data_IF_543962211581
#
_entry.id   IF_543962211581
#
_cell.length_a   1.000
_cell.length_b   1.000
_cell.length_c   1.000
_cell.angle_alpha   90.00
_cell.angle_beta   90.00
_cell.angle_gamma   90.00
#
_symmetry.space_group_name_H-M   'P 1'
#
loop_
_entity.id
_entity.type
_entity.pdbx_description
1 polymer ?
#
# COMPACT_ATOMS: atom_id res chain seq x y z
N UNK A 1 -4.73 18.32 -13.96
CA UNK A 1 -4.70 17.73 -14.34
C UNK A 1 -5.49 16.72 -13.47
N UNK A 2 -6.23 15.91 -13.95
CA UNK A 2 -7.39 14.46 -13.35
C UNK A 2 -6.53 13.34 -13.70
N UNK A 3 -6.66 12.68 -12.78
CA UNK A 3 -5.38 11.54 -13.12
C UNK A 3 -6.09 10.30 -12.83
N UNK A 4 -6.48 9.45 -14.03
CA UNK A 4 -7.66 7.94 -13.66
C UNK A 4 -6.91 6.73 -14.02
N UNK A 5 -7.12 5.90 -13.09
CA UNK A 5 -6.98 4.46 -13.26
C UNK A 5 -7.72 3.70 -12.98
N UNK A 6 -7.94 2.81 -14.10
CA UNK A 6 -9.26 1.70 -14.44
C UNK A 6 -10.23 2.19 -14.89
N UNK A 7 -10.39 3.85 -14.67
CA UNK A 7 -12.03 4.73 -15.10
C UNK A 7 -12.17 5.01 -13.77
N UNK A 8 -11.40 4.88 -12.60
CA UNK A 8 -11.96 5.56 -11.74
C UNK A 8 -10.79 6.75 -11.01
N UNK A 9 -11.29 8.38 -10.65
CA UNK A 9 -10.31 9.15 -10.53
C UNK A 9 -9.48 8.82 -9.39
N UNK A 10 -8.23 9.13 -9.50
CA UNK A 10 -7.31 9.66 -7.65
C UNK A 10 -7.32 10.95 -7.87
N UNK A 11 -7.84 11.32 -6.33
CA UNK A 11 -8.07 12.07 -5.97
C UNK A 11 -6.46 13.14 -5.14
N UNK A 12 -5.39 11.85 -4.57
CA UNK A 12 -4.35 12.08 -4.21
C UNK A 12 -3.50 10.98 -4.98
N UNK A 13 -2.27 11.44 -4.46
CA UNK A 13 -0.92 10.25 -5.45
C UNK A 13 -1.23 9.07 -4.53
N UNK A 14 -1.79 9.05 -3.29
CA UNK A 14 -1.90 7.14 -2.70
C UNK A 14 -3.46 7.00 -3.77
N UNK A 15 -4.22 7.48 -3.47
CA UNK A 15 -5.20 6.83 -4.44
C UNK A 15 -4.94 6.39 -5.94
N UNK A 16 -4.17 7.07 -6.43
CA UNK A 16 -3.56 6.66 -7.83
C UNK A 16 -3.21 5.39 -7.80
N UNK A 17 -1.87 5.16 -6.52
CA UNK A 17 -0.70 4.27 -6.53
C UNK A 17 -2.24 2.66 -5.80
N UNK A 18 -3.39 2.97 -4.84
CA UNK A 18 -3.70 2.37 -4.63
C UNK A 18 -4.76 1.24 -6.00
N UNK A 19 -5.61 2.52 -6.89
CA UNK A 19 -5.60 2.33 -8.30
C UNK A 19 -5.19 1.66 -8.86
N UNK A 20 -3.80 1.69 -9.09
CA UNK A 20 -3.08 1.00 -9.86
C UNK A 20 -2.53 -0.21 -9.23
N UNK A 21 -2.42 -0.61 -8.30
CA UNK A 21 -1.68 -1.77 -8.15
C UNK A 21 -2.69 -2.57 -7.51
N UNK A 22 -4.21 -1.39 -7.43
CA UNK A 22 -5.10 -2.68 -6.67
C UNK A 22 -5.34 -3.01 -5.22
N UNK A 23 -4.10 -2.50 -4.13
CA UNK A 23 -3.99 -2.86 -3.35
C UNK A 23 -4.66 -1.74 -2.34
N UNK A 24 -4.68 -1.45 -1.07
CA UNK A 24 -4.19 -0.52 -0.10
C UNK A 24 -2.90 -0.02 0.56
N UNK A 25 -2.50 1.11 0.30
CA UNK A 25 -1.41 1.35 0.59
C UNK A 25 -0.58 1.17 2.41
N UNK A 26 -2.10 1.65 3.50
CA UNK A 26 -2.06 1.48 4.10
C UNK A 26 -2.06 -0.25 4.95
N UNK A 27 -2.16 -1.11 3.99
CA UNK A 27 -2.40 -2.85 4.30
C UNK A 27 -0.66 -2.79 4.89
N UNK A 28 0.40 -1.91 3.72
CA UNK A 28 1.89 -2.30 3.92
C UNK A 28 2.88 -0.99 4.96
N UNK A 29 2.18 0.01 5.08
CA UNK A 29 2.45 1.12 5.90
C UNK A 29 1.84 1.21 7.11
N UNK A 30 0.94 0.41 7.36
CA UNK A 30 0.75 0.63 8.74
C UNK A 30 -0.23 2.35 8.87
N UNK A 31 -1.01 2.15 9.97
CA UNK A 31 -1.70 3.48 10.38
C UNK A 31 -1.51 3.87 11.68
N UNK A 32 -1.51 5.27 11.52
CA UNK A 32 -1.80 5.94 12.80
C UNK A 32 -1.93 5.37 14.06
N UNK A 33 -1.43 5.18 15.21
CA UNK A 33 -2.14 4.62 16.54
C UNK A 33 -2.13 3.55 16.62
N UNK A 34 -2.05 2.46 15.33
CA UNK A 34 -1.97 0.73 15.49
C UNK A 34 -1.24 0.40 16.45
N UNK A 35 -2.09 -0.55 17.21
CA UNK A 35 -1.39 -1.12 18.43
C UNK A 35 -0.79 -2.48 17.94
N UNK A 36 -0.19 -2.96 18.78
CA UNK A 36 0.48 -4.14 18.01
C UNK A 36 0.11 -5.60 17.76
N UNK A 37 -0.91 -5.52 18.70
CA UNK A 37 -2.79 -6.54 17.94
C UNK A 37 -2.71 -6.35 17.02
N UNK A 38 -3.20 -5.20 16.44
CA UNK A 38 -3.17 -4.97 14.84
C UNK A 38 -2.33 -4.99 13.78
N UNK A 39 -1.44 -4.40 14.35
CA UNK A 39 -0.25 -4.50 13.55
C UNK A 39 0.45 -6.32 13.07
N UNK A 40 0.07 -7.27 13.58
CA UNK A 40 0.76 -8.38 13.71
C UNK A 40 -0.42 -8.87 12.64
N UNK A 41 -1.58 -9.46 12.82
CA UNK A 41 -2.76 -9.71 11.28
C UNK A 41 -2.67 -8.95 10.12
N UNK A 42 -2.22 -7.79 10.44
CA UNK A 42 -1.60 -6.73 9.14
C UNK A 42 -0.28 -6.86 8.34
N UNK A 43 0.60 -7.31 8.93
CA UNK A 43 1.71 -7.50 8.44
C UNK A 43 1.61 -9.09 7.90
N UNK A 44 0.99 -10.11 8.90
CA UNK A 44 0.48 -11.18 8.09
C UNK A 44 0.13 -11.43 6.66
N UNK A 45 -0.86 -10.28 6.35
CA UNK A 45 -1.96 -10.26 5.23
C UNK A 45 -1.04 -9.39 4.24
N UNK A 46 -0.37 -8.10 4.82
CA UNK A 46 0.84 -7.75 3.82
C UNK A 46 2.17 -8.77 3.06
N UNK A 47 2.23 -9.76 3.96
CA UNK A 47 3.03 -10.45 3.56
C UNK A 47 2.70 -11.98 2.56
N UNK A 48 1.40 -12.27 2.44
CA UNK A 48 0.87 -12.98 1.78
C UNK A 48 0.48 -12.38 0.39
N UNK A 49 0.29 -10.93 0.42
CA UNK A 49 -0.29 -10.14 -0.81
C UNK A 49 1.07 -10.04 -1.31
N UNK A 50 2.55 -9.61 -1.00
CA UNK A 50 3.39 -9.87 -1.10
C UNK A 50 3.90 -10.84 -2.12
N UNK A 51 3.64 -12.38 -1.77
CA UNK A 51 4.15 -13.71 -2.16
C UNK A 51 3.38 -13.58 -3.43
N UNK A 52 2.14 -13.17 -3.47
CA UNK A 52 0.75 -13.27 -4.37
C UNK A 52 1.39 -12.91 -5.61
N UNK A 53 1.73 -11.43 -5.16
CA UNK A 53 2.01 -10.10 -6.16
C UNK A 53 3.52 -10.51 -6.44
N UNK A 54 4.54 -11.60 -6.19
CA UNK A 54 5.91 -11.72 -6.73
C UNK A 54 5.77 -12.85 -7.59
N UNK A 55 4.66 -13.47 -7.39
CA UNK A 55 4.28 -14.72 -8.73
C UNK A 55 4.14 -13.92 -10.11
N UNK A 56 2.83 -13.08 -9.60
CA UNK A 56 2.25 -12.51 -10.63
C UNK A 56 2.54 -11.12 -11.25
N UNK A 57 3.09 -9.83 -10.39
CA UNK A 57 3.28 -8.68 -10.90
C UNK A 57 4.65 -8.55 -9.78
N UNK A 58 5.66 -8.70 -10.17
CA UNK A 58 6.90 -8.62 -9.61
C UNK A 58 7.15 -7.31 -9.40
N UNK A 59 7.37 -5.91 -10.32
CA UNK A 59 7.41 -4.70 -9.64
C UNK A 59 6.43 -4.38 -8.90
N UNK A 60 5.07 -4.60 -8.69
CA UNK A 60 4.26 -4.28 -7.51
C UNK A 60 4.99 -4.91 -6.05
N UNK A 61 5.30 -6.20 -6.48
CA UNK A 61 5.78 -6.73 -5.29
C UNK A 61 7.36 -6.16 -4.48
N UNK A 62 8.06 -5.96 -5.72
CA UNK A 62 8.83 -4.69 -5.19
C UNK A 62 8.30 -3.52 -4.27
N UNK A 63 7.04 -2.44 -5.01
CA UNK A 63 7.02 -1.82 -4.68
C UNK A 63 6.51 -1.47 -3.16
N UNK A 64 5.66 -3.10 -3.03
CA UNK A 64 4.81 -2.99 -1.97
C UNK A 64 5.98 -3.37 -0.67
N UNK A 65 6.69 -4.03 -0.73
CA UNK A 65 8.37 -4.31 0.11
C UNK A 65 8.97 -3.35 -0.03
N UNK A 66 9.17 -1.61 -0.94
CA UNK A 66 10.01 -0.58 -0.50
C UNK A 66 8.93 -0.24 0.69
N UNK A 67 7.30 -0.13 0.76
CA UNK A 67 6.90 1.01 1.37
C UNK A 67 7.22 -0.31 3.20
N UNK A 68 6.92 -1.61 2.91
CA UNK A 68 7.21 -1.74 4.68
C UNK A 68 8.67 -1.39 4.85
N UNK A 69 9.90 -1.15 3.65
CA UNK A 69 11.68 -0.76 4.38
C UNK A 69 11.14 0.74 5.20
N UNK A 70 10.09 1.87 4.61
CA UNK A 70 10.40 3.04 4.72
C UNK A 70 9.57 3.02 5.96
N UNK A 71 10.05 3.29 7.19
CA UNK A 71 10.09 3.81 8.61
C UNK A 71 8.21 4.87 8.30
N UNK A 72 7.43 4.56 8.51
CA UNK A 72 6.17 5.67 8.60
C UNK A 72 6.59 6.76 8.27
N UNK A 73 6.37 6.82 6.71
CA UNK A 73 6.23 8.45 6.46
C UNK A 73 4.83 8.68 7.09
N UNK A 74 4.91 9.73 7.95
CA UNK A 74 3.89 10.53 8.65
C UNK A 74 3.35 11.40 7.63
N UNK A 75 2.47 11.46 6.94
CA UNK A 75 1.65 11.77 5.61
C UNK A 75 0.59 12.99 6.48
N UNK A 76 1.05 13.67 7.03
CA UNK A 76 -0.14 14.91 7.08
C UNK A 76 -0.86 15.09 6.13
N UNK A 77 -1.73 14.53 5.60
CA UNK A 77 -2.76 14.98 5.09
C UNK A 77 -3.07 16.67 5.14
N UNK A 78 -2.68 17.64 4.15
CA UNK A 78 -2.96 19.58 4.55
C UNK A 78 -3.97 19.63 3.68
#
# INVERSE_FOLDING_TARGET
MRTFVAGQEALSASEFTELALGIEIELFTGVPGESPEERRPRLAVALEVIKDLSEHAPEDAAFAKALMRRRTVQWRAA
#
